data_IF_045367383780
#
_entry.id   IF_045367383780
#
_cell.length_a   1.000
_cell.length_b   1.000
_cell.length_c   1.000
_cell.angle_alpha   90.00
_cell.angle_beta   90.00
_cell.angle_gamma   90.00
#
_symmetry.space_group_name_H-M   'P 1'
#
loop_
_entity.id
_entity.type
_entity.pdbx_description
1 polymer ?
#
# COMPACT_ATOMS: atom_id res chain seq x y z
N UNK A 1 -8.35 1.49 0.07
CA UNK A 1 -7.72 2.47 -0.70
C UNK A 1 -7.36 1.84 -1.75
N UNK A 2 -6.37 0.77 -2.22
CA UNK A 2 -5.73 0.10 -2.69
C UNK A 2 -6.65 0.10 -3.85
N UNK A 3 -7.82 -0.43 -3.71
CA UNK A 3 -8.95 -1.08 -4.68
C UNK A 3 -9.38 0.58 -5.95
N UNK A 4 -9.15 1.35 -5.01
CA UNK A 4 -9.43 2.61 -5.61
C UNK A 4 -8.09 3.05 -6.39
N UNK A 5 -6.88 3.18 -5.85
CA UNK A 5 -6.02 3.35 -6.88
C UNK A 5 -5.81 2.49 -8.22
N UNK A 6 -6.22 1.15 -7.86
CA UNK A 6 -6.31 0.22 -9.01
C UNK A 6 -7.38 0.55 -10.39
N UNK A 7 -8.22 1.03 -9.66
CA UNK A 7 -9.53 1.46 -10.35
C UNK A 7 -9.05 2.92 -11.35
N UNK A 8 -8.24 3.75 -10.43
CA UNK A 8 -7.18 4.49 -11.10
C UNK A 8 -6.45 4.25 -12.57
N UNK A 9 -5.65 3.29 -12.32
CA UNK A 9 -4.92 3.24 -13.32
C UNK A 9 -3.49 2.72 -12.65
N UNK A 10 -3.46 2.79 -11.32
CA UNK A 10 -2.28 2.69 -10.57
C UNK A 10 -1.88 1.20 -9.84
N UNK A 11 -0.74 0.66 -10.56
CA UNK A 11 -0.23 -0.44 -9.97
C UNK A 11 -0.23 -0.52 -8.37
N UNK A 12 -0.72 -1.10 -7.54
CA UNK A 12 -0.47 -1.24 -6.42
C UNK A 12 0.32 -2.52 -6.11
N UNK A 13 1.79 -2.65 -5.28
CA UNK A 13 1.80 -3.96 -5.00
C UNK A 13 2.20 -3.58 -3.55
N UNK A 14 2.82 -5.02 -3.02
CA UNK A 14 3.00 -4.62 -1.38
C UNK A 14 4.73 -5.31 -1.05
N UNK A 15 5.39 -4.88 -0.39
CA UNK A 15 6.42 -5.50 0.17
C UNK A 15 6.54 -5.87 1.91
N UNK A 16 7.16 -6.57 1.96
CA UNK A 16 7.41 -6.78 3.47
C UNK A 16 8.86 -7.28 3.91
N UNK A 17 9.63 -6.11 3.92
CA UNK A 17 11.17 -5.66 4.30
C UNK A 17 10.93 -5.05 5.74
N UNK A 18 12.25 -5.21 6.21
CA UNK A 18 12.77 -4.20 7.55
C UNK A 18 13.30 -3.21 7.31
N UNK A 19 12.61 -2.55 6.19
CA UNK A 19 13.57 -1.28 5.21
C UNK A 19 13.56 -0.14 5.86
N UNK A 20 14.23 0.89 7.16
CA UNK A 20 13.97 1.62 7.48
C UNK A 20 12.71 1.98 8.20
N UNK A 21 12.17 2.90 7.32
CA UNK A 21 11.11 3.94 7.85
C UNK A 21 10.32 4.09 6.54
N UNK A 22 10.62 3.56 5.76
CA UNK A 22 9.99 3.46 4.43
C UNK A 22 8.41 2.71 4.40
N UNK A 23 7.18 3.97 4.38
CA UNK A 23 5.72 3.08 4.29
C UNK A 23 5.18 3.16 3.49
N UNK A 24 5.65 3.70 2.00
CA UNK A 24 5.19 3.44 0.96
C UNK A 24 6.08 4.52 0.16
N UNK A 25 6.19 3.80 -1.13
CA UNK A 25 6.71 4.78 -2.73
C UNK A 25 6.30 4.43 -3.54
N UNK A 26 6.13 5.74 -4.33
CA UNK A 26 5.44 5.91 -5.48
C UNK A 26 6.30 6.43 -6.92
N UNK A 27 6.33 5.77 -7.93
CA UNK A 27 6.97 5.79 -9.15
C UNK A 27 6.55 5.78 -10.48
N UNK A 28 7.01 6.64 -11.85
CA UNK A 28 6.66 6.21 -13.27
C UNK A 28 7.66 5.47 -13.81
N UNK A 29 7.39 4.00 -14.02
CA UNK A 29 8.48 3.48 -14.99
C UNK A 29 7.90 3.82 -16.04
N UNK A 30 9.02 3.84 -16.83
CA UNK A 30 8.93 3.86 -18.66
C UNK A 30 9.45 2.51 -19.41
N UNK A 31 8.94 2.15 -20.16
CA UNK A 31 8.63 0.85 -20.46
C UNK A 31 8.64 0.87 -22.21
N UNK A 32 9.52 0.39 -22.46
CA UNK A 32 10.13 1.09 -24.14
C UNK A 32 10.47 -0.48 -25.10
N UNK A 33 9.00 -0.61 -25.61
CA UNK A 33 9.01 -1.71 -26.54
C UNK A 33 8.42 -1.58 -28.34
N UNK A 34 9.23 -1.95 -29.01
CA UNK A 34 9.24 -1.79 -30.07
C UNK A 34 9.14 -0.29 -30.62
N UNK A 35 10.02 0.57 -29.93
CA UNK A 35 9.91 2.14 -30.28
C UNK A 35 8.75 2.65 -29.23
N UNK A 36 7.71 1.81 -29.13
CA UNK A 36 6.97 3.02 -28.10
C UNK A 36 7.38 2.67 -26.85
N UNK A 37 6.85 3.72 -26.39
CA UNK A 37 7.15 3.94 -24.50
C UNK A 37 5.76 4.43 -24.24
N UNK A 38 5.75 3.22 -22.94
CA UNK A 38 4.44 3.31 -22.23
C UNK A 38 4.68 3.70 -20.68
N UNK A 39 4.23 4.45 -20.23
CA UNK A 39 4.17 4.92 -18.80
C UNK A 39 3.38 4.03 -17.62
N UNK A 40 3.65 3.67 -16.52
CA UNK A 40 3.15 3.24 -15.34
C UNK A 40 3.26 3.83 -13.95
N UNK A 41 2.48 3.52 -13.88
CA UNK A 41 2.04 4.62 -12.57
C UNK A 41 1.67 3.36 -11.31
N UNK A 42 3.02 3.37 -10.36
CA UNK A 42 3.19 2.40 -9.31
C UNK A 42 3.72 2.91 -8.34
N UNK A 43 2.57 2.40 -7.08
CA UNK A 43 2.27 2.73 -5.82
C UNK A 43 2.68 1.38 -4.93
N UNK A 44 3.99 1.13 -3.82
CA UNK A 44 4.65 0.41 -3.20
C UNK A 44 4.47 0.85 -2.22
N UNK A 45 3.54 -0.29 -1.01
CA UNK A 45 3.71 0.18 0.31
C UNK A 45 4.19 -1.46 0.96
N UNK A 46 4.47 -1.20 2.79
CA UNK A 46 5.74 -1.92 3.52
C UNK A 46 4.37 -2.69 4.17
N UNK A 47 4.10 -3.55 4.05
CA UNK A 47 3.01 -4.79 5.21
C UNK A 47 3.71 -4.50 6.66
N UNK A 48 4.89 -4.44 6.86
CA UNK A 48 5.82 -4.68 8.05
C UNK A 48 5.64 -3.13 9.02
N UNK A 49 5.20 -3.18 10.45
CA UNK A 49 4.95 -2.19 11.27
C UNK A 49 3.52 -1.09 11.06
N UNK A 50 2.83 -1.57 9.72
CA UNK A 50 1.39 -0.67 9.80
C UNK A 50 0.20 -1.21 9.66
N UNK A 51 -1.05 -0.87 9.74
CA UNK A 51 -2.12 -1.27 10.37
C UNK A 51 -3.27 -0.85 9.44
N UNK A 52 -3.69 -1.58 9.00
CA UNK A 52 -5.20 -1.20 8.43
C UNK A 52 -5.46 0.76 8.21
N UNK A 53 -5.86 1.00 9.42
CA UNK A 53 -5.85 2.54 9.64
C UNK A 53 -5.01 3.29 8.99
N UNK A 54 -3.67 3.14 9.25
CA UNK A 54 -2.20 3.91 8.43
C UNK A 54 -2.06 3.61 7.17
N UNK A 55 -2.43 2.19 6.96
CA UNK A 55 -2.61 2.11 5.40
C UNK A 55 -3.66 3.08 4.38
N UNK A 56 -4.36 2.93 5.06
CA UNK A 56 -5.45 3.69 4.34
C UNK A 56 -4.87 5.13 4.09
N UNK A 57 -4.00 5.95 4.87
CA UNK A 57 -3.61 7.42 5.09
C UNK A 57 -2.70 7.11 3.86
N UNK A 58 -1.39 6.39 4.21
CA UNK A 58 -0.60 6.28 3.13
C UNK A 58 -0.66 5.90 1.96
N UNK A 59 -1.93 5.21 1.45
CA UNK A 59 -2.45 5.04 0.03
C UNK A 59 -2.71 6.27 -0.56
N UNK A 60 -3.71 6.82 0.37
CA UNK A 60 -4.68 8.16 0.33
C UNK A 60 -3.54 9.64 0.76
N UNK A 61 -2.22 9.19 0.90
CA UNK A 61 -1.25 10.29 0.79
C UNK A 61 -0.44 10.03 -0.39
N UNK A 62 0.05 9.05 -0.90
CA UNK A 62 0.63 8.49 -2.20
C UNK A 62 -0.04 8.98 -3.58
N UNK A 63 -1.52 9.04 -2.99
CA UNK A 63 -2.73 9.25 -4.62
C UNK A 63 -2.94 11.10 -4.57
N UNK A 64 -2.19 11.60 -3.51
CA UNK A 64 -2.17 12.70 -3.13
C UNK A 64 -1.09 13.60 -3.82
N UNK A 65 0.55 13.11 -4.17
CA UNK A 65 1.36 13.12 -4.54
C UNK A 65 0.85 12.51 -6.19
N UNK A 66 0.28 11.89 -6.83
CA UNK A 66 -0.36 11.82 -8.15
C UNK A 66 -1.23 12.85 -8.64
N UNK A 67 -2.16 13.23 -7.65
CA UNK A 67 -3.30 14.18 -8.53
C UNK A 67 -2.58 15.71 -8.20
N UNK A 68 -1.38 15.81 -6.86
CA UNK A 68 -0.90 17.26 -7.46
C UNK A 68 0.81 17.44 -7.95
N UNK A 69 0.62 16.08 -8.71
CA UNK A 69 1.58 16.05 -9.71
C UNK A 69 2.88 16.21 -9.23
N UNK A 70 3.29 15.72 -7.41
CA UNK A 70 4.26 15.77 -6.91
C UNK A 70 5.64 14.94 -7.33
N UNK A 71 5.45 14.04 -8.14
CA UNK A 71 5.95 12.39 -8.69
C UNK A 71 7.19 12.93 -9.28
N UNK A 72 8.62 13.02 -8.98
CA UNK A 72 9.45 13.00 -9.64
C UNK A 72 10.30 11.60 -10.02
N UNK A 73 11.12 12.03 -11.28
CA UNK A 73 11.91 10.53 -11.72
C UNK A 73 13.14 11.10 -10.77
N UNK A 74 13.44 11.82 -9.87
CA UNK A 74 14.45 12.04 -9.26
C UNK A 74 14.17 13.10 -7.59
N UNK A 75 14.05 11.91 -6.86
CA UNK A 75 13.98 12.94 -5.67
C UNK A 75 14.98 13.59 -5.24
N UNK A 76 16.25 13.16 -5.54
CA UNK A 76 17.54 13.43 -4.94
C UNK A 76 17.58 15.22 -5.59
N UNK A 77 17.17 15.43 -7.09
CA UNK A 77 17.15 16.92 -7.70
C UNK A 77 16.09 17.83 -7.35
N UNK A 78 15.19 17.50 -5.99
CA UNK A 78 14.57 18.36 -5.15
C UNK A 78 15.02 19.18 -3.94
N UNK A 79 14.37 20.74 -4.11
CA UNK A 79 14.81 21.55 -3.03
C UNK A 79 14.46 20.75 -2.24
N UNK A 80 15.61 20.89 -0.51
CA UNK A 80 14.34 20.67 0.45
C UNK A 80 13.18 21.52 0.94
N UNK A 81 13.16 22.26 0.38
CA UNK A 81 12.01 23.11 0.74
C UNK A 81 10.67 23.42 -0.01
N UNK A 82 11.12 22.56 -1.08
CA UNK A 82 9.66 22.11 -2.17
C UNK A 82 9.50 20.54 -1.68
N UNK A 83 10.21 19.88 -1.42
CA UNK A 83 9.82 18.05 -1.13
C UNK A 83 9.25 18.64 0.31
N UNK A 84 9.73 19.38 1.08
CA UNK A 84 8.73 19.71 2.68
C UNK A 84 6.88 19.83 2.10
N UNK A 85 7.15 21.31 1.21
CA UNK A 85 6.07 21.37 0.91
C UNK A 85 4.97 20.28 0.15
N UNK A 86 5.45 19.74 -0.95
CA UNK A 86 5.24 18.56 -1.43
C UNK A 86 4.00 17.62 -0.19
N UNK A 87 5.27 17.12 0.67
CA UNK A 87 4.70 16.05 1.45
C UNK A 87 3.65 16.69 2.42
N UNK A 88 3.83 18.18 3.16
CA UNK A 88 2.74 18.96 3.63
C UNK A 88 1.69 19.17 2.58
N UNK A 89 1.66 19.04 1.52
CA UNK A 89 0.26 19.16 0.73
C UNK A 89 -0.47 17.88 0.33
N UNK A 90 0.45 16.69 0.40
CA UNK A 90 0.01 15.64 0.25
C UNK A 90 -0.56 14.97 1.57
N UNK A 91 -0.15 15.39 2.56
CA UNK A 91 -0.78 14.77 4.28
C UNK A 91 -1.90 16.13 4.59
N UNK A 92 -1.96 17.17 3.54
CA UNK A 92 -3.29 17.90 3.79
C UNK A 92 -4.54 17.12 2.38
N UNK A 93 -4.00 16.59 1.57
CA UNK A 93 -4.90 15.75 0.63
C UNK A 93 -5.40 14.83 1.31
N UNK A 94 -4.56 13.78 1.95
CA UNK A 94 -5.09 12.32 2.59
C UNK A 94 -5.96 12.92 3.67
N UNK A 95 -5.89 13.72 4.25
CA UNK A 95 -6.81 13.99 5.45
C UNK A 95 -8.27 14.72 5.34
N UNK A 96 -7.76 15.81 4.15
CA UNK A 96 -8.90 16.27 3.85
C UNK A 96 -10.04 14.77 2.78
N UNK A 97 -9.26 14.24 2.46
CA UNK A 97 -10.02 13.12 1.02
C UNK A 97 -10.66 11.71 2.04
N UNK A 98 -10.08 11.61 3.28
CA UNK A 98 -10.13 9.95 4.16
C UNK A 98 -11.43 11.04 5.52
N UNK A 99 -11.70 12.16 5.36
CA UNK A 99 -12.15 12.79 6.27
C UNK A 99 -12.78 14.11 5.65
N UNK A 100 -13.66 14.43 4.89
CA UNK A 100 -14.24 15.40 4.57
C UNK A 100 -15.16 16.20 5.20
N UNK A 101 -14.85 17.32 5.34
CA UNK A 101 -15.13 18.03 6.70
C UNK A 101 -16.87 18.42 7.30
N UNK A 102 -17.43 18.31 5.86
CA UNK A 102 -19.19 18.15 6.34
C UNK A 102 -19.47 17.07 7.19
N UNK A 103 -18.90 16.01 6.39
CA UNK A 103 -19.54 14.48 6.90
C UNK A 103 -18.73 14.20 8.63
N UNK A 104 -17.12 14.40 8.63
CA UNK A 104 -16.94 14.28 9.69
C UNK A 104 -17.17 15.26 11.00
N UNK A 105 -17.27 16.60 10.41
CA UNK A 105 -17.92 17.06 11.67
C UNK A 105 -19.28 16.85 12.04
N UNK A 106 -20.21 16.75 11.11
CA UNK A 106 -21.28 15.93 11.59
C UNK A 106 -21.37 14.73 12.47
N UNK A 107 -20.43 13.82 12.06
CA UNK A 107 -20.24 12.16 13.36
C UNK A 107 -19.31 13.05 14.57
N UNK A 108 -18.35 14.07 14.54
CA UNK A 108 -17.54 14.02 15.62
C UNK A 108 -18.78 14.94 16.54
N UNK A 109 -19.25 14.62 17.40
CA UNK A 109 -20.14 15.10 18.76
C UNK A 109 -19.03 15.94 19.79
N UNK A 110 -18.04 15.06 20.27
CA UNK A 110 -17.46 15.39 21.21
C UNK A 110 -16.02 15.28 21.20
N UNK A 111 -15.48 16.73 20.47
CA UNK A 111 -14.49 16.65 19.91
C UNK A 111 -13.34 16.65 21.10
N UNK A 112 -13.31 17.16 22.30
CA UNK A 112 -12.51 17.24 23.44
C UNK A 112 -12.48 15.48 23.83
N UNK A 113 -13.15 14.36 23.38
CA UNK A 113 -13.12 13.27 24.17
C UNK A 113 -12.50 12.13 23.73
N UNK A 114 -11.25 11.70 24.01
CA UNK A 114 -10.59 10.39 23.07
C UNK A 114 -11.28 9.52 22.76
N UNK A 115 -12.06 8.57 23.53
CA UNK A 115 -12.95 7.51 23.20
C UNK A 115 -14.02 7.87 22.03
N UNK A 116 -14.41 9.38 21.65
CA UNK A 116 -15.09 9.50 20.66
C UNK A 116 -14.34 9.10 19.38
N UNK A 117 -13.21 9.32 19.49
CA UNK A 117 -12.39 9.20 18.48
C UNK A 117 -12.24 7.38 17.95
N UNK A 118 -11.73 7.09 19.39
CA UNK A 118 -12.06 5.48 19.26
C UNK A 118 -13.75 4.82 18.68
N UNK A 119 -14.60 5.32 18.86
CA UNK A 119 -16.04 5.29 18.54
C UNK A 119 -15.90 5.32 16.52
N UNK A 120 -15.25 6.94 16.29
CA UNK A 120 -15.97 7.03 15.15
C UNK A 120 -14.29 6.25 13.97
N UNK A 121 -13.11 5.47 14.69
CA UNK A 121 -12.19 4.62 14.16
C UNK A 121 -13.06 3.65 13.39
N UNK A 122 -13.93 3.21 14.01
CA UNK A 122 -15.06 2.33 13.63
C UNK A 122 -15.10 2.29 12.01
N UNK A 123 -16.05 3.23 12.24
CA UNK A 123 -16.32 3.69 10.85
C UNK A 123 -16.02 4.31 9.94
N UNK A 124 -14.95 5.20 10.03
CA UNK A 124 -14.02 5.89 9.14
C UNK A 124 -12.40 5.27 8.78
N UNK A 125 -12.27 4.10 9.50
CA UNK A 125 -11.15 3.31 8.96
C UNK A 125 -9.66 4.03 9.29
N UNK A 126 -9.34 5.31 9.87
CA UNK A 126 -8.77 6.11 10.01
C UNK A 126 -7.92 5.98 11.63
N UNK A 127 -6.33 6.67 11.90
CA UNK A 127 -6.24 6.58 12.93
C UNK A 127 -6.89 7.36 14.02
N UNK A 128 -6.91 7.19 15.44
CA UNK A 128 -7.40 8.32 15.99
C UNK A 128 -6.40 9.43 15.90
N UNK A 129 -4.91 8.95 15.91
CA UNK A 129 -4.11 10.51 15.64
C UNK A 129 -4.33 11.11 14.65
N UNK A 130 -5.19 10.71 13.61
CA UNK A 130 -5.00 11.65 11.63
C UNK A 130 -6.52 12.41 12.43
N UNK A 131 -7.54 11.44 12.60
CA UNK A 131 -8.50 11.96 13.51
C UNK A 131 -8.90 13.54 13.80
N UNK A 132 -8.02 13.28 15.40
CA UNK A 132 -7.46 14.29 15.90
C UNK A 132 -6.92 15.52 15.42
N UNK A 133 -6.25 14.72 14.21
CA UNK A 133 -4.95 16.65 13.53
C UNK A 133 -5.88 16.93 12.91
N UNK A 134 -6.87 16.30 12.03
CA UNK A 134 -8.21 16.58 11.27
C UNK A 134 -8.80 17.54 11.88
N UNK A 135 -9.64 17.15 13.36
CA UNK A 135 -10.09 17.84 14.12
C UNK A 135 -9.33 19.09 14.41
N UNK A 136 -7.99 19.32 14.95
CA UNK A 136 -7.35 20.44 14.96
C UNK A 136 -7.30 21.75 13.95
N UNK A 137 -6.94 21.01 12.61
CA UNK A 137 -6.95 21.28 11.15
C UNK A 137 -8.31 22.32 11.18
N UNK A 138 -9.26 21.43 11.47
CA UNK A 138 -10.66 22.38 11.04
C UNK A 138 -11.13 23.45 12.08
N UNK A 139 -10.01 23.64 13.16
CA UNK A 139 -10.42 24.59 14.29
C UNK A 139 -11.53 24.19 14.94
N UNK A 140 -11.60 22.63 14.99
CA UNK A 140 -12.60 22.00 16.45
C UNK A 140 -12.05 22.47 17.42
N UNK A 141 -10.54 22.12 17.47
CA UNK A 141 -9.69 21.89 18.81
C UNK A 141 -9.09 22.95 19.01
N UNK A 142 -8.85 24.00 20.29
CA UNK A 142 -7.71 24.61 20.59
C UNK A 142 -6.53 23.85 20.93
N UNK A 143 -4.95 24.56 20.19
CA UNK A 143 -4.17 24.29 20.74
C UNK A 143 -4.15 23.43 22.22
N UNK A 144 -4.28 23.92 22.83
CA UNK A 144 -4.38 23.00 24.48
C UNK A 144 -4.63 21.71 24.57
N UNK A 145 -6.02 22.18 23.48
CA UNK A 145 -7.38 20.64 23.88
C UNK A 145 -6.05 19.22 23.13
N UNK A 146 -5.98 20.24 21.35
CA UNK A 146 -4.42 19.15 20.50
C UNK A 146 -3.80 18.27 21.67
N UNK A 147 -2.95 19.29 22.60
CA UNK A 147 -2.07 18.48 22.84
C UNK A 147 -2.68 17.48 24.01
N UNK A 148 -3.57 18.20 24.66
CA UNK A 148 -4.00 17.46 25.88
C UNK A 148 -4.25 15.71 25.37
N UNK A 149 -5.09 15.92 24.03
CA UNK A 149 -5.34 14.50 23.22
C UNK A 149 -4.48 13.73 22.83
N UNK A 150 -3.61 14.31 22.40
CA UNK A 150 -2.24 13.84 22.21
C UNK A 150 -1.18 13.02 23.76
N UNK A 151 -1.19 13.91 24.52
CA UNK A 151 -0.74 13.38 25.99
C UNK A 151 -1.83 11.51 26.32
N UNK A 152 -2.75 11.77 26.37
CA UNK A 152 -3.89 11.18 26.34
C UNK A 152 -3.61 10.02 25.65
N UNK A 153 -3.42 10.39 24.13
CA UNK A 153 -3.05 8.88 23.41
C UNK A 153 -1.32 8.50 23.55
N UNK A 154 -0.65 9.48 24.31
CA UNK A 154 0.75 8.65 24.85
C UNK A 154 0.72 7.85 26.05
N UNK A 155 -0.19 8.33 26.87
CA UNK A 155 -0.22 7.38 28.28
C UNK A 155 -0.73 6.69 28.25
N UNK A 156 -1.83 6.03 27.09
CA UNK A 156 -2.65 4.81 26.89
C UNK A 156 -1.77 3.99 25.86
N UNK A 157 -0.58 4.32 25.16
CA UNK A 157 0.45 3.58 24.51
C UNK A 157 -0.30 3.24 23.25
N UNK A 158 -1.23 4.52 22.91
CA UNK A 158 -1.99 4.06 21.73
C UNK A 158 -1.40 5.16 20.46
N UNK A 159 -0.39 5.62 20.20
CA UNK A 159 0.61 5.94 19.81
C UNK A 159 1.27 5.32 18.61
N UNK A 160 1.36 4.54 19.37
CA UNK A 160 2.09 2.85 18.78
C UNK A 160 1.12 2.15 17.95
N UNK A 161 0.21 1.50 19.35
CA UNK A 161 -0.40 0.62 18.97
C UNK A 161 -1.94 1.32 19.19
N UNK A 162 -3.36 1.60 18.32
CA UNK A 162 -4.45 1.83 18.83
C UNK A 162 -5.03 0.50 19.06
N UNK A 163 -6.54 0.93 19.71
CA UNK A 163 -7.51 -0.42 19.94
C UNK A 163 -8.34 -0.58 19.06
N UNK A 164 -8.17 -1.79 18.26
CA UNK A 164 -9.03 -2.37 16.72
C UNK A 164 -8.20 -2.23 15.81
N UNK A 165 -6.24 -1.80 16.00
CA UNK A 165 -5.36 -2.12 15.43
C UNK A 165 -4.90 -4.00 14.59
N UNK A 166 -5.31 -5.04 15.65
CA UNK A 166 -4.94 -6.20 15.61
C UNK A 166 -5.49 -7.10 14.09
N UNK A 167 -5.80 -6.68 12.70
CA UNK A 167 -6.45 -6.66 11.73
C UNK A 167 -4.93 -6.67 11.21
N UNK A 168 -4.88 -8.11 10.39
CA UNK A 168 -3.59 -7.88 9.49
C UNK A 168 -4.71 -6.90 8.26
N UNK A 169 -2.77 -6.63 7.93
CA UNK A 169 -3.08 -5.91 7.07
C UNK A 169 -2.87 -6.60 5.22
N UNK A 170 -3.68 -6.12 4.35
CA UNK A 170 -4.03 -7.04 3.28
C UNK A 170 -2.97 -7.02 2.44
N UNK A 171 -2.10 -7.68 1.86
CA UNK A 171 -1.37 -7.88 0.76
C UNK A 171 -1.78 -7.09 -0.57
N UNK A 172 -1.24 -6.75 -1.52
CA UNK A 172 -1.37 -6.28 -2.94
C UNK A 172 -1.77 -7.57 -3.55
N UNK A 173 -2.99 -8.02 -3.92
CA UNK A 173 -4.10 -9.61 -4.99
C UNK A 173 -3.71 -8.93 -6.22
N UNK A 174 -2.81 -7.76 -7.07
CA UNK A 174 -3.06 -7.31 -8.58
C UNK A 174 -2.70 -8.76 -9.07
N UNK A 175 -1.47 -8.56 -8.69
CA UNK A 175 -0.06 -9.97 -9.56
C UNK A 175 -1.02 -11.22 -9.37
N UNK A 176 -1.45 -11.43 -8.12
CA UNK A 176 -2.26 -13.00 -7.49
C UNK A 176 -3.03 -13.45 -8.54
N UNK A 177 -4.17 -11.95 -8.79
CA UNK A 177 -5.00 -12.16 -9.37
C UNK A 177 -4.59 -12.17 -10.97
N UNK A 178 -3.48 -11.74 -11.59
CA UNK A 178 -3.40 -11.64 -12.96
C UNK A 178 -2.81 -13.21 -13.00
N UNK A 179 -1.78 -13.67 -11.94
CA UNK A 179 -1.39 -14.96 -12.66
C UNK A 179 -2.49 -15.78 -12.73
N UNK A 180 -3.19 -15.94 -11.87
CA UNK A 180 -4.60 -16.66 -11.93
C UNK A 180 -5.06 -16.80 -13.50
N UNK A 181 -5.61 -15.65 -13.73
CA UNK A 181 -6.35 -14.71 -15.02
C UNK A 181 -5.51 -15.48 -16.40
N UNK A 182 -4.03 -15.19 -16.47
CA UNK A 182 -3.04 -16.11 -17.32
C UNK A 182 -3.47 -17.93 -17.36
N UNK A 183 -3.21 -18.13 -16.03
CA UNK A 183 -3.47 -19.53 -16.04
C UNK A 183 -4.94 -20.29 -16.38
N UNK A 184 -6.19 -19.46 -15.74
CA UNK A 184 -7.20 -20.35 -16.34
C UNK A 184 -7.23 -20.14 -17.52
N UNK A 185 -6.83 -19.11 -18.19
CA UNK A 185 -7.51 -18.81 -19.82
C UNK A 185 -6.42 -19.50 -20.29
N UNK A 186 -5.55 -20.39 -20.23
CA UNK A 186 -4.40 -20.75 -20.94
C UNK A 186 -3.47 -19.97 -21.49
N UNK A 187 -3.46 -18.76 -21.07
CA UNK A 187 -1.87 -17.82 -21.94
C UNK A 187 -0.72 -17.93 -21.33
N UNK A 188 -0.40 -18.28 -20.17
CA UNK A 188 0.82 -18.66 -19.55
C UNK A 188 0.62 -19.62 -18.50
N UNK A 189 0.43 -20.91 -18.15
CA UNK A 189 0.56 -21.84 -17.34
C UNK A 189 1.42 -21.40 -16.32
N UNK A 190 1.27 -21.09 -14.88
CA UNK A 190 2.10 -20.49 -13.84
C UNK A 190 3.02 -21.28 -13.70
N UNK A 191 3.30 -22.99 -13.96
CA UNK A 191 4.35 -23.24 -13.99
C UNK A 191 5.63 -22.97 -14.96
N UNK A 192 5.36 -22.21 -16.06
CA UNK A 192 6.25 -21.89 -16.95
C UNK A 192 6.33 -20.31 -17.14
N UNK A 193 5.46 -19.55 -15.88
CA UNK A 193 5.81 -17.80 -15.69
C UNK A 193 6.84 -17.65 -14.85
N UNK A 194 7.43 -18.07 -14.42
CA UNK A 194 9.00 -17.78 -13.90
C UNK A 194 10.01 -18.24 -14.83
N UNK A 195 10.07 -19.04 -15.97
CA UNK A 195 11.09 -19.47 -16.83
C UNK A 195 10.52 -17.75 -17.99
N UNK A 196 9.15 -17.52 -17.87
CA UNK A 196 8.86 -16.48 -18.63
C UNK A 196 9.75 -15.17 -18.38
N UNK A 197 9.39 -14.98 -17.13
CA UNK A 197 9.85 -13.95 -16.44
C UNK A 197 11.38 -13.53 -16.39
N UNK A 198 11.83 -14.67 -16.36
CA UNK A 198 13.53 -15.05 -16.30
C UNK A 198 14.27 -14.77 -17.93
N UNK A 199 13.54 -15.19 -18.68
CA UNK A 199 13.74 -14.90 -20.32
C UNK A 199 13.31 -13.20 -20.81
N UNK A 200 12.26 -12.68 -20.39
CA UNK A 200 12.04 -11.47 -20.93
C UNK A 200 11.75 -10.27 -19.98
N UNK A 201 11.81 -10.01 -18.88
CA UNK A 201 11.89 -9.32 -17.53
C UNK A 201 13.26 -9.49 -17.02
N UNK A 202 14.04 -10.49 -15.66
CA UNK A 202 15.18 -9.72 -15.38
C UNK A 202 15.15 -11.38 -14.71
N UNK A 203 16.40 -11.43 -14.41
CA UNK A 203 16.76 -12.87 -13.33
C UNK A 203 16.73 -12.77 -12.34
N UNK A 204 15.60 -13.15 -11.86
CA UNK A 204 15.80 -13.65 -10.37
C UNK A 204 15.05 -15.22 -9.57
N UNK A 205 15.37 -15.24 -8.65
CA UNK A 205 15.33 -16.84 -8.02
C UNK A 205 13.51 -16.63 -7.59
N UNK A 206 12.73 -17.58 -7.91
CA UNK A 206 11.46 -17.69 -7.76
C UNK A 206 10.68 -17.23 -6.62
N UNK A 207 11.34 -17.28 -5.14
CA UNK A 207 10.88 -16.74 -4.37
C UNK A 207 10.74 -15.01 -4.22
N UNK A 208 12.16 -14.84 -5.12
CA UNK A 208 12.21 -13.24 -4.84
C UNK A 208 10.70 -12.76 -5.87
N UNK A 209 10.76 -13.52 -7.17
CA UNK A 209 9.35 -12.94 -8.17
C UNK A 209 8.01 -13.23 -6.94
N UNK A 210 8.16 -14.14 -6.22
CA UNK A 210 6.68 -14.73 -5.45
C UNK A 210 6.12 -13.53 -4.75
N UNK A 211 7.60 -13.25 -3.60
CA UNK A 211 7.36 -11.74 -2.69
C UNK A 211 7.25 -11.08 -3.74
N UNK A 212 7.71 -10.41 -4.73
CA UNK A 212 7.48 -9.20 -5.16
C UNK A 212 6.12 -8.95 -5.30
N UNK A 213 5.62 -10.10 -6.23
CA UNK A 213 4.22 -10.35 -6.52
C UNK A 213 2.71 -10.58 -5.41
N UNK A 214 3.59 -10.91 -4.71
CA UNK A 214 2.62 -11.23 -2.87
C UNK A 214 1.83 -12.26 -3.88
N UNK A 215 2.94 -13.59 -4.86
CA UNK A 215 1.91 -14.78 -4.53
C UNK A 215 2.05 -15.47 -3.50
N UNK A 216 1.58 -16.64 -2.76
CA UNK A 216 2.14 -17.76 -1.71
C UNK A 216 3.01 -18.04 -2.53
N UNK A 217 4.12 -19.13 -1.30
CA UNK A 217 5.14 -19.54 -2.00
C UNK A 217 4.79 -20.78 -2.80
N UNK A 218 5.97 -21.22 -3.77
CA UNK A 218 5.58 -22.23 -4.70
C UNK A 218 4.40 -22.47 -5.25
N UNK A 219 4.28 -20.75 -5.53
CA UNK A 219 2.97 -20.93 -6.76
C UNK A 219 3.76 -21.23 -8.26
N UNK A 220 4.68 -20.37 -8.37
CA UNK A 220 5.92 -20.36 -9.46
C UNK A 220 6.31 -21.49 -9.31
N UNK A 221 6.55 -23.06 -9.01
CA UNK A 221 7.07 -23.78 -9.17
C UNK A 221 6.77 -24.51 -10.74
N UNK A 222 7.73 -25.08 -11.18
CA UNK A 222 7.63 -25.43 -12.79
C UNK A 222 6.55 -27.10 -12.41
N UNK A 223 5.51 -26.12 -13.45
CA UNK A 223 4.62 -27.87 -13.88
C UNK A 223 5.58 -29.04 -14.11
N UNK A 224 5.47 -30.16 -12.63
CA UNK A 224 6.30 -31.18 -13.54
C UNK A 224 5.64 -31.95 -14.63
N UNK A 225 6.19 -31.43 -15.76
CA UNK A 225 6.17 -32.04 -17.07
C UNK A 225 6.05 -33.65 -16.82
N UNK A 226 4.73 -34.24 -16.84
CA UNK A 226 4.05 -35.21 -16.59
C UNK A 226 5.08 -36.50 -17.22
N UNK A 227 4.56 -37.44 -16.33
CA UNK A 227 5.16 -38.61 -17.15
C UNK A 227 6.75 -39.22 -16.83
N UNK A 228 7.15 -39.25 -15.73
CA UNK A 228 7.91 -40.10 -15.22
C UNK A 228 7.64 -41.69 -15.80
N UNK A 229 7.67 -42.18 -17.34
CA UNK A 229 7.97 -43.41 -17.91
C UNK A 229 8.49 -44.01 -16.82
N UNK A 230 7.37 -45.24 -16.03
CA UNK A 230 8.10 -45.86 -15.29
C UNK A 230 8.97 -46.63 -16.30
N UNK A 231 10.84 -47.27 -15.61
CA UNK A 231 10.91 -47.94 -16.60
C UNK A 231 11.29 -49.46 -15.84
N UNK A 232 9.93 -49.83 -16.68
CA UNK A 232 10.02 -51.20 -16.35
C UNK A 232 10.89 -52.09 -16.26
N UNK A 233 11.97 -52.13 -15.72
CA UNK A 233 13.52 -53.48 -15.53
C UNK A 233 12.33 -54.73 -15.88
N UNK A 234 13.04 -55.18 -17.30
CA UNK A 234 12.39 -56.97 -17.79
C UNK A 234 14.10 -57.49 -16.55
N UNK A 235 13.23 -58.52 -15.79
CA UNK A 235 14.19 -59.61 -15.33
C UNK A 235 14.46 -60.29 -16.46
N UNK A 236 15.59 -60.57 -16.64
CA UNK A 236 16.52 -61.76 -16.91
C UNK A 236 15.96 -62.77 -16.77
#
# INVERSE_FOLDING_TARGET
MSYLLQNLGIVVTSFSENVGHLDAISHIPVLTNNGESKKFYFTTYNTDKTTPARLNFTLAHELGHWILGHIVSDVKSQADAEYRSNESDANQFASAFLLPKETFLKDLQYPTVLNEYLRLKEKWHVSIAMMIRRAYMLEVLSPSQYQYLFRQLGSRGWRTFEPGDMVEVPTASLFSVSVKILDDNGIIEKGNLLKYLNENCFTAQQKTFEDLMGLEQHTLDPAMSGSFSRVEFKPN
#
